data_IF_811383112000
#
_entry.id   IF_811383112000
#
_cell.length_a   1.000
_cell.length_b   1.000
_cell.length_c   1.000
_cell.angle_alpha   90.00
_cell.angle_beta   90.00
_cell.angle_gamma   90.00
#
_symmetry.space_group_name_H-M   'P 1'
#
loop_
_entity.id
_entity.type
_entity.pdbx_description
1 polymer ?
#
# COMPACT_ATOMS: atom_id res chain seq x y z
N UNK A 1 24.10 -32.77 -1.05
CA UNK A 1 22.80 -32.94 -0.28
C UNK A 1 21.58 -32.27 -1.28
N UNK A 2 21.11 -32.97 -1.74
CA UNK A 2 20.10 -32.50 -2.82
C UNK A 2 18.57 -32.65 -1.95
N UNK A 3 18.05 -31.41 -1.74
CA UNK A 3 16.78 -31.26 -0.70
C UNK A 3 15.62 -31.21 -2.23
N UNK A 4 14.98 -32.73 -2.03
CA UNK A 4 14.18 -32.46 -3.05
C UNK A 4 12.73 -32.01 -2.16
N UNK A 5 12.27 -30.40 -2.92
CA UNK A 5 11.35 -30.11 -2.21
C UNK A 5 10.05 -30.99 -3.15
N UNK A 6 9.34 -31.57 -1.95
CA UNK A 6 8.01 -32.05 -2.67
C UNK A 6 7.17 -31.41 -2.38
N UNK A 7 6.20 -30.56 -3.17
CA UNK A 7 5.24 -29.94 -3.15
C UNK A 7 5.09 -28.29 -2.21
N UNK A 8 5.60 -27.36 -3.38
CA UNK A 8 5.04 -26.11 -2.87
C UNK A 8 3.86 -25.96 -4.08
N UNK A 9 2.51 -26.54 -3.66
CA UNK A 9 1.40 -25.78 -4.79
C UNK A 9 1.61 -24.63 -4.68
N UNK A 10 1.66 -23.76 -6.02
CA UNK A 10 1.87 -22.51 -6.33
C UNK A 10 0.45 -22.48 -5.88
N UNK A 11 0.38 -21.52 -4.61
CA UNK A 11 -1.02 -20.69 -4.44
C UNK A 11 -1.83 -20.43 -5.81
N UNK A 12 -3.14 -20.61 -6.16
CA UNK A 12 -3.95 -20.24 -6.79
C UNK A 12 -4.12 -18.86 -6.89
N UNK A 13 -3.59 -17.95 -7.93
CA UNK A 13 -3.45 -17.15 -8.56
C UNK A 13 -5.21 -16.50 -9.52
N UNK A 14 -5.15 -15.39 -9.64
CA UNK A 14 -7.08 -14.77 -10.38
C UNK A 14 -5.94 -13.86 -11.11
N UNK A 15 -6.39 -13.89 -12.15
CA UNK A 15 -5.83 -13.22 -13.24
C UNK A 15 -5.61 -11.44 -12.93
N UNK A 16 -6.04 -11.14 -11.82
CA UNK A 16 -5.80 -9.57 -11.71
C UNK A 16 -4.91 -9.52 -10.40
N UNK A 17 -4.68 -10.79 -9.55
CA UNK A 17 -3.57 -10.77 -8.73
C UNK A 17 -2.45 -10.96 -9.76
N UNK A 18 -2.31 -11.77 -11.12
CA UNK A 18 -1.25 -11.85 -11.52
C UNK A 18 -0.95 -10.88 -12.43
N UNK A 19 -1.79 -10.11 -12.86
CA UNK A 19 -1.24 -8.69 -13.52
C UNK A 19 -0.40 -7.79 -12.56
N UNK A 20 -1.34 -7.85 -11.11
CA UNK A 20 -0.33 -6.79 -10.06
C UNK A 20 0.87 -7.37 -9.34
N UNK A 21 0.62 -8.60 -9.37
CA UNK A 21 2.36 -9.44 -9.21
C UNK A 21 3.10 -8.76 -10.51
N UNK A 22 2.90 -8.65 -11.59
CA UNK A 22 4.05 -8.70 -12.90
C UNK A 22 4.21 -7.29 -13.24
N UNK A 23 2.86 -6.44 -12.51
CA UNK A 23 3.44 -4.70 -12.48
C UNK A 23 4.73 -4.78 -11.09
N UNK A 24 4.06 -5.10 -10.21
CA UNK A 24 5.39 -4.82 -9.16
C UNK A 24 6.69 -5.20 -9.70
N UNK A 25 6.57 -6.67 -10.30
CA UNK A 25 7.95 -6.68 -10.77
C UNK A 25 9.04 -6.25 -12.19
N UNK A 26 8.16 -5.27 -12.99
CA UNK A 26 8.21 -4.48 -13.76
C UNK A 26 8.57 -3.28 -13.17
N UNK A 27 8.40 -2.80 -12.00
CA UNK A 27 8.49 -1.25 -11.38
C UNK A 27 9.93 -1.53 -10.76
N UNK A 28 10.77 -0.75 -10.86
CA UNK A 28 12.04 -0.84 -10.05
C UNK A 28 11.52 -0.35 -8.57
N UNK A 29 10.79 0.68 -8.15
CA UNK A 29 10.32 0.18 -6.86
C UNK A 29 8.81 0.76 -6.90
N UNK A 30 7.81 -0.23 -6.22
CA UNK A 30 6.41 0.19 -6.39
C UNK A 30 6.12 0.65 -5.22
N UNK A 31 5.73 1.89 -4.96
CA UNK A 31 5.47 2.61 -3.58
C UNK A 31 4.18 2.71 -3.95
N UNK A 32 4.03 2.38 -2.15
CA UNK A 32 3.23 2.26 -1.68
C UNK A 32 2.69 3.11 -0.34
N UNK A 33 1.56 3.80 -0.13
CA UNK A 33 1.51 4.51 1.59
C UNK A 33 -0.01 4.12 2.16
N UNK A 34 0.09 3.83 3.65
CA UNK A 34 -0.93 4.08 4.50
C UNK A 34 -1.35 5.49 4.56
N UNK A 35 -2.74 5.83 4.23
CA UNK A 35 -3.43 7.51 4.89
C UNK A 35 -4.08 6.94 6.29
N UNK A 36 -3.55 7.86 6.90
CA UNK A 36 -4.05 7.51 8.74
C UNK A 36 -4.33 8.96 9.30
N UNK A 37 -5.23 8.82 10.32
CA UNK A 37 -5.61 9.74 10.95
C UNK A 37 -5.36 9.35 12.16
N UNK A 38 -4.62 10.70 13.01
CA UNK A 38 -3.79 10.63 14.12
C UNK A 38 -4.29 11.79 15.04
N UNK A 39 -4.33 11.73 15.81
CA UNK A 39 -4.43 12.76 16.91
C UNK A 39 -3.00 13.47 17.35
N UNK A 40 -4.01 15.01 17.50
CA UNK A 40 -2.88 15.92 17.74
C UNK A 40 -2.29 15.82 19.57
N UNK A 41 -3.05 15.01 20.29
CA UNK A 41 -3.23 15.12 21.21
C UNK A 41 -3.08 13.72 21.72
N UNK A 42 -2.56 13.13 21.30
CA UNK A 42 -2.52 11.43 21.86
C UNK A 42 -1.19 10.96 20.13
N UNK A 43 -0.06 11.02 20.38
CA UNK A 43 0.27 10.20 19.10
C UNK A 43 0.41 9.05 19.12
N UNK A 44 0.05 8.45 20.33
CA UNK A 44 -0.11 7.21 20.34
C UNK A 44 -1.78 6.35 19.17
N UNK A 45 -2.78 7.34 19.46
CA UNK A 45 -3.98 6.99 18.57
C UNK A 45 -4.10 7.34 17.34
N UNK A 46 -4.27 6.50 16.63
CA UNK A 46 -4.04 6.24 14.70
C UNK A 46 -5.33 5.38 14.51
N UNK A 47 -5.88 5.99 13.11
CA UNK A 47 -6.54 4.92 12.95
C UNK A 47 -6.40 5.11 11.05
N UNK A 48 -6.24 4.18 10.43
CA UNK A 48 -6.46 3.55 8.98
C UNK A 48 -7.34 4.60 8.52
N UNK A 49 -6.98 5.77 7.48
CA UNK A 49 -8.15 5.86 6.50
C UNK A 49 -8.58 5.24 5.27
N UNK A 50 -7.30 4.79 4.53
CA UNK A 50 -7.11 4.20 3.51
C UNK A 50 -5.90 3.28 3.65
N UNK A 51 -5.53 2.30 3.35
CA UNK A 51 -4.94 1.23 3.70
C UNK A 51 -3.70 0.60 1.95
N UNK A 52 -2.75 0.46 2.45
CA UNK A 52 -1.92 -0.18 1.18
C UNK A 52 -2.08 0.60 -0.41
N UNK A 53 -2.08 1.71 -0.32
CA UNK A 53 -2.51 2.60 -1.11
C UNK A 53 -1.25 2.98 -1.62
N UNK A 54 -1.85 2.46 -3.84
CA UNK A 54 -1.21 2.79 -4.71
C UNK A 54 -1.67 3.56 -5.71
N UNK A 55 -0.80 5.06 -6.57
CA UNK A 55 -1.52 5.38 -7.28
C UNK A 55 -0.94 5.21 -8.49
N UNK A 56 -1.13 5.32 -9.35
CA UNK A 56 -1.15 5.39 -10.65
C UNK A 56 -1.15 7.34 -11.19
N UNK A 57 -2.43 7.61 -10.71
CA UNK A 57 -2.62 8.84 -11.12
C UNK A 57 -2.89 10.01 -9.76
N UNK A 58 -2.59 11.15 -10.08
CA UNK A 58 -3.14 11.88 -8.69
C UNK A 58 -4.25 12.47 -8.88
N UNK A 59 -5.14 12.24 -10.00
CA UNK A 59 -6.52 12.64 -10.02
C UNK A 59 -6.90 11.00 -9.88
N UNK A 60 -6.75 10.03 -9.88
CA UNK A 60 -7.24 8.55 -9.93
C UNK A 60 -8.04 8.90 -8.55
N UNK A 61 -9.39 8.46 -8.60
CA UNK A 61 -10.93 7.91 -8.03
C UNK A 61 -10.45 6.90 -7.15
N UNK A 62 -11.29 7.00 -5.82
CA UNK A 62 -10.99 6.32 -4.65
C UNK A 62 -11.41 4.80 -4.72
N UNK A 63 -12.36 4.33 -5.79
CA UNK A 63 -12.87 2.96 -5.68
C UNK A 63 -11.71 1.98 -6.39
N UNK A 64 -11.02 2.51 -7.64
CA UNK A 64 -10.20 1.58 -8.40
C UNK A 64 -9.02 1.41 -6.99
N UNK A 65 -8.10 3.20 -6.35
CA UNK A 65 -7.29 2.55 -5.06
C UNK A 65 -7.35 1.09 -3.92
N UNK A 66 -8.82 1.66 -3.97
CA UNK A 66 -8.89 0.39 -2.74
C UNK A 66 -9.47 -0.89 -3.56
N UNK A 67 -9.59 -1.26 -4.15
CA UNK A 67 -10.16 -2.40 -4.95
C UNK A 67 -8.07 -3.09 -5.32
N UNK A 68 -7.09 -2.18 -5.62
CA UNK A 68 -6.24 -2.39 -6.08
C UNK A 68 -4.95 -2.48 -4.25
N UNK A 69 -5.70 -1.78 -3.70
CA UNK A 69 -5.22 -1.80 -1.66
C UNK A 69 -5.97 -3.45 -1.07
N UNK A 70 -7.13 -3.69 -1.27
CA UNK A 70 -6.82 -5.29 -1.52
C UNK A 70 -6.46 -6.14 -1.88
N UNK A 71 -6.40 -6.23 -3.17
CA UNK A 71 -5.47 -7.28 -3.75
C UNK A 71 -3.74 -7.04 -3.85
N UNK A 72 -3.31 -6.09 -2.80
CA UNK A 72 -1.87 -5.67 -2.45
C UNK A 72 -2.09 -6.45 -1.37
N UNK A 73 -3.38 -6.40 -0.19
CA UNK A 73 -3.44 -7.63 0.92
C UNK A 73 -3.22 -8.65 0.96
N UNK A 74 -4.01 -9.60 -0.54
CA UNK A 74 -4.48 -10.39 -0.45
C UNK A 74 -3.11 -11.61 -1.05
N UNK A 75 -1.92 -10.52 -1.48
CA UNK A 75 -1.26 -11.12 -2.08
C UNK A 75 -0.17 -11.11 -1.10
N UNK A 76 -0.33 -10.05 0.03
CA UNK A 76 0.88 -10.35 1.08
C UNK A 76 0.42 -11.42 2.01
N UNK A 77 -1.33 -11.56 2.37
CA UNK A 77 -1.24 -13.10 2.82
C UNK A 77 -1.10 -14.32 2.26
N UNK A 78 -0.89 -13.88 1.08
CA UNK A 78 -0.33 -15.72 -0.05
C UNK A 78 1.09 -15.72 -0.08
N UNK A 79 1.75 -14.91 0.58
CA UNK A 79 2.97 -14.86 0.81
C UNK A 79 3.91 -14.43 -0.41
N UNK A 80 3.70 -13.64 -1.44
CA UNK A 80 3.91 -13.21 -2.29
C UNK A 80 4.12 -11.92 -2.66
N UNK A 81 4.18 -11.28 -1.93
CA UNK A 81 4.79 -9.96 -1.76
C UNK A 81 5.29 -9.66 -0.54
N UNK A 82 6.17 -8.49 0.01
CA UNK A 82 5.80 -8.20 1.18
C UNK A 82 5.93 -6.69 1.51
N UNK A 83 4.77 -5.95 2.20
CA UNK A 83 4.83 -4.75 2.36
C UNK A 83 5.30 -4.04 3.25
N UNK A 84 6.55 -3.37 3.46
CA UNK A 84 7.48 -2.99 3.94
C UNK A 84 7.34 -1.66 4.66
N UNK A 85 6.74 -1.42 5.45
CA UNK A 85 6.75 0.18 5.85
C UNK A 85 7.50 1.05 6.93
N UNK A 86 8.43 -0.16 7.07
CA UNK A 86 9.72 -0.12 8.33
C UNK A 86 10.61 1.04 7.70
N UNK A 87 11.15 1.05 6.37
CA UNK A 87 11.68 1.57 5.96
C UNK A 87 11.56 3.17 5.42
N UNK A 88 12.90 3.24 6.20
CA UNK A 88 13.42 4.91 5.94
C UNK A 88 13.19 5.42 4.74
N UNK A 89 12.21 5.70 3.93
CA UNK A 89 12.04 5.64 2.05
C UNK A 89 12.57 6.73 2.25
N UNK A 90 13.95 7.22 1.57
CA UNK A 90 14.59 7.78 1.09
C UNK A 90 14.71 8.67 -0.24
N UNK A 91 13.41 8.06 -0.91
CA UNK A 91 13.76 8.51 -2.29
C UNK A 91 12.24 9.20 -2.12
N UNK A 92 11.97 10.53 -1.53
CA UNK A 92 10.65 11.34 -1.57
C UNK A 92 9.99 11.66 -3.01
N UNK A 93 10.96 11.74 -4.02
CA UNK A 93 10.03 11.79 -5.24
C UNK A 93 8.88 10.67 -5.39
N UNK A 94 9.05 9.36 -5.16
CA UNK A 94 7.99 8.44 -5.45
C UNK A 94 6.98 8.47 -4.69
N UNK A 95 6.86 9.69 -3.87
CA UNK A 95 5.51 10.12 -2.69
C UNK A 95 4.79 11.14 -3.22
N UNK A 96 5.71 11.74 -4.02
CA UNK A 96 5.33 13.52 -4.27
C UNK A 96 3.31 13.13 -4.67
N UNK A 97 2.96 12.27 -6.00
CA UNK A 97 1.89 12.30 -6.27
C UNK A 97 1.15 12.01 -5.32
N UNK A 98 0.77 11.15 -4.18
CA UNK A 98 0.05 10.56 -3.05
C UNK A 98 -0.09 12.03 -3.09
N UNK A 99 0.88 12.90 -2.35
CA UNK A 99 0.39 14.41 -1.60
C UNK A 99 -0.41 15.23 -2.56
N UNK A 100 -0.24 15.25 -3.35
CA UNK A 100 -0.90 15.69 -4.66
C UNK A 100 -2.15 15.47 -5.10
N UNK A 101 -2.54 14.45 -4.87
CA UNK A 101 -3.74 13.58 -5.28
C UNK A 101 -4.92 14.05 -4.68
N UNK A 102 -6.06 14.25 -5.17
CA UNK A 102 -7.29 14.22 -5.00
C UNK A 102 -7.75 13.78 -3.80
N UNK A 103 -7.38 12.47 -3.41
CA UNK A 103 -7.49 11.85 -2.59
C UNK A 103 -7.21 12.22 -1.11
N UNK A 104 -5.65 12.45 -1.12
CA UNK A 104 -4.96 13.35 0.04
C UNK A 104 -5.11 14.63 0.18
N UNK A 105 -6.09 15.25 -0.92
CA UNK A 105 -6.82 16.66 -0.36
C UNK A 105 -7.85 16.83 0.07
N UNK A 106 -9.12 15.59 -0.24
CA UNK A 106 -10.22 15.42 0.07
C UNK A 106 -10.38 15.15 1.89
N UNK A 107 -9.08 14.17 2.40
CA UNK A 107 -8.85 13.81 3.50
C UNK A 107 -8.19 14.50 4.51
N UNK A 108 -7.22 16.25 3.62
CA UNK A 108 -7.23 17.34 4.34
C UNK A 108 -8.26 18.10 4.72
N UNK A 109 -9.25 18.26 3.70
CA UNK A 109 -10.45 18.74 4.48
C UNK A 109 -11.34 18.13 5.18
N UNK A 110 -11.42 16.88 5.55
CA UNK A 110 -12.33 16.31 6.07
C UNK A 110 -11.16 16.92 7.82
N UNK A 111 -10.28 16.36 7.63
CA UNK A 111 -9.42 16.39 8.94
C UNK A 111 -9.20 17.95 9.49
N UNK A 112 -9.21 18.89 8.32
CA UNK A 112 -9.40 20.43 9.03
C UNK A 112 -11.16 20.78 9.36
N UNK A 113 -12.18 20.45 8.80
CA UNK A 113 -13.39 20.14 9.60
C UNK A 113 -13.39 19.32 10.93
N UNK A 114 -12.67 18.21 11.04
CA UNK A 114 -13.10 17.57 12.17
C UNK A 114 -11.95 18.35 13.16
N UNK A 115 -10.71 19.00 13.00
CA UNK A 115 -10.05 20.01 13.58
C UNK A 115 -10.87 21.23 14.57
N UNK A 116 -11.81 21.70 13.20
CA UNK A 116 -12.66 22.95 13.94
C UNK A 116 -13.55 22.50 15.34
N UNK A 117 -14.13 21.21 15.14
CA UNK A 117 -15.04 20.38 15.90
C UNK A 117 -14.43 19.97 17.06
N UNK A 118 -13.30 19.68 17.10
CA UNK A 118 -12.26 19.41 18.46
C UNK A 118 -12.25 17.83 18.72
N UNK A 119 -12.62 16.88 17.08
CA UNK A 119 -12.70 15.34 17.19
C UNK A 119 -11.20 15.00 16.97
N UNK A 120 -11.27 14.02 17.67
CA UNK A 120 -10.12 13.63 18.31
C UNK A 120 -9.24 12.81 17.09
N UNK A 121 -9.60 12.64 15.79
CA UNK A 121 -8.86 12.48 14.80
C UNK A 121 -8.71 13.72 13.75
N UNK A 122 -7.57 14.21 14.03
CA UNK A 122 -7.25 15.96 13.50
C UNK A 122 -6.10 16.19 12.89
N UNK A 123 -5.10 15.30 12.79
CA UNK A 123 -3.96 15.04 12.16
C UNK A 123 -3.79 14.17 10.91
N UNK A 124 -4.06 14.56 9.48
CA UNK A 124 -3.44 13.26 8.62
C UNK A 124 -2.16 13.12 8.89
N UNK A 125 -1.87 11.88 8.33
CA UNK A 125 -0.07 11.24 8.26
C UNK A 125 -0.28 10.37 7.64
N UNK A 126 0.79 10.22 6.41
CA UNK A 126 1.60 9.35 5.42
C UNK A 126 2.06 8.23 5.45
N UNK A 127 1.84 7.41 6.22
CA UNK A 127 3.28 6.36 6.17
C UNK A 127 3.36 5.55 5.19
N UNK A 128 4.81 5.76 4.87
CA UNK A 128 5.37 5.25 3.36
C UNK A 128 5.71 3.82 3.41
N UNK A 129 5.96 2.99 2.08
CA UNK A 129 6.25 1.64 2.27
C UNK A 129 6.32 1.49 0.92
N UNK A 130 6.70 -0.16 0.81
CA UNK A 130 7.28 -0.75 -0.57
C UNK A 130 6.61 -1.46 -0.99
N UNK A 131 6.43 -2.10 -2.02
CA UNK A 131 5.82 -3.18 -1.85
C UNK A 131 6.77 -4.19 -2.75
N UNK A 132 7.51 -5.35 -2.21
CA UNK A 132 8.52 -6.42 -2.72
C UNK A 132 7.85 -7.65 -3.37
N UNK A 133 8.83 -7.86 -4.27
CA UNK A 133 8.43 -9.50 -4.29
C UNK A 133 9.14 -10.57 -3.43
N UNK A 134 8.57 -11.64 -2.86
CA UNK A 134 8.96 -12.47 -2.17
C UNK A 134 9.80 -13.41 -3.55
N UNK A 135 10.80 -14.57 -2.77
CA UNK A 135 11.06 -15.23 -3.99
C UNK A 135 9.70 -16.51 -4.23
N UNK A 136 8.85 -16.75 -3.29
CA UNK A 136 7.77 -17.50 -3.77
C UNK A 136 7.06 -16.69 -4.74
N UNK A 137 6.57 -15.18 -4.56
CA UNK A 137 6.35 -14.49 -5.84
C UNK A 137 6.42 -14.70 -7.36
N UNK A 138 8.44 -14.47 -6.99
CA UNK A 138 9.27 -14.37 -8.06
C UNK A 138 9.17 -15.58 -8.71
N UNK A 139 8.67 -16.86 -8.21
CA UNK A 139 8.80 -18.01 -8.94
C UNK A 139 6.93 -18.02 -9.38
N UNK A 140 6.18 -17.97 -8.28
CA UNK A 140 4.93 -17.62 -9.31
C UNK A 140 4.88 -16.93 -10.85
N UNK A 141 5.81 -16.41 -11.05
CA UNK A 141 5.38 -15.62 -12.20
C UNK A 141 6.75 -16.47 -13.64
N UNK A 142 7.28 -17.12 -12.95
CA UNK A 142 8.68 -17.84 -13.86
C UNK A 142 7.89 -19.23 -14.44
N UNK A 143 6.58 -19.66 -13.87
CA UNK A 143 5.79 -20.76 -14.18
C UNK A 143 4.99 -20.48 -15.67
#
# INVERSE_FOLDING_TARGET
>A
MSVSIKCTKSPELTPEELALLQEIKNSRRYAVANFELRSSQNDEIYTGAMENVHLLDKDEEMTPVVERGELLEQLKEKGLIVLNYELGVYVKSDYVIFKESHLWAELETAVAEAKEQNFTFDLLHMTKGLAELTVKGSYALSK
#
